data_IF_509352598543
#
_entry.id   IF_509352598543
#
_cell.length_a   1.000
_cell.length_b   1.000
_cell.length_c   1.000
_cell.angle_alpha   90.00
_cell.angle_beta   90.00
_cell.angle_gamma   90.00
#
_symmetry.space_group_name_H-M   'P 1'
#
loop_
_entity.id
_entity.type
_entity.pdbx_description
1 polymer ?
#
# COMPACT_ATOMS: atom_id res chain seq x y z
N UNK A 1 12.37 60.33 56.44
CA UNK A 1 12.82 59.19 54.73
C UNK A 1 12.32 58.18 54.50
N UNK A 2 10.78 57.75 54.35
CA UNK A 2 10.41 56.25 54.04
C UNK A 2 10.73 55.81 53.00
N UNK A 3 11.34 54.48 52.78
CA UNK A 3 12.06 53.83 51.66
C UNK A 3 10.40 52.64 51.48
N UNK A 4 9.74 52.65 50.44
CA UNK A 4 8.85 52.04 50.23
C UNK A 4 9.05 50.95 49.01
N UNK A 5 9.53 49.51 49.59
CA UNK A 5 10.09 48.59 48.85
C UNK A 5 8.92 47.76 47.92
N UNK A 6 9.06 48.20 46.57
CA UNK A 6 7.87 47.75 45.66
C UNK A 6 8.31 46.06 45.78
N UNK A 7 7.46 44.87 45.73
CA UNK A 7 7.42 43.25 45.55
C UNK A 7 7.05 43.06 44.65
N UNK A 8 8.02 42.74 43.28
CA UNK A 8 7.46 42.49 41.80
C UNK A 8 6.78 41.07 42.40
N UNK A 9 5.77 40.59 42.36
CA UNK A 9 5.37 39.08 42.45
C UNK A 9 5.37 38.10 40.96
N UNK A 10 6.59 37.43 40.82
CA UNK A 10 6.98 36.78 39.44
C UNK A 10 6.00 35.63 39.17
N UNK A 11 4.50 35.94 38.41
CA UNK A 11 3.32 35.17 37.51
C UNK A 11 4.65 34.03 37.21
N UNK A 12 4.69 32.69 37.60
CA UNK A 12 5.15 31.21 36.45
C UNK A 12 3.99 30.94 35.47
N UNK A 13 4.05 31.18 34.68
CA UNK A 13 2.83 30.32 33.64
C UNK A 13 3.42 29.09 33.14
N UNK A 14 2.75 28.28 33.63
CA UNK A 14 3.08 26.29 33.55
C UNK A 14 2.32 26.72 32.49
N UNK A 15 3.01 26.29 30.90
CA UNK A 15 1.74 26.04 30.05
C UNK A 15 2.18 24.22 30.23
N UNK A 16 1.22 23.66 29.76
CA UNK A 16 1.19 21.68 30.04
C UNK A 16 1.20 21.55 28.23
N UNK A 17 2.40 20.98 27.95
CA UNK A 17 2.13 20.88 26.77
C UNK A 17 1.70 18.69 26.84
N UNK A 18 0.29 18.94 26.06
CA UNK A 18 -0.61 17.68 25.91
C UNK A 18 0.42 17.08 24.50
N UNK A 19 1.42 16.25 25.15
CA UNK A 19 2.13 15.58 23.85
C UNK A 19 0.88 14.42 23.61
N UNK A 20 0.17 14.85 22.95
CA UNK A 20 -1.29 13.74 21.96
C UNK A 20 -0.34 12.49 21.37
N UNK A 21 -0.39 10.96 22.14
CA UNK A 21 0.25 10.14 21.54
C UNK A 21 -0.07 9.54 20.31
N UNK A 22 0.33 9.78 19.18
CA UNK A 22 -0.24 8.95 17.71
C UNK A 22 -0.07 7.94 18.25
N UNK A 23 -1.23 6.98 18.14
CA UNK A 23 -1.44 5.76 17.99
C UNK A 23 -1.11 5.59 16.92
N UNK A 24 -0.05 4.01 16.81
CA UNK A 24 0.85 3.82 15.84
C UNK A 24 -0.12 2.63 15.08
N UNK A 25 -1.05 2.60 14.03
CA UNK A 25 -1.46 1.92 13.62
C UNK A 25 -0.90 0.55 13.21
N UNK A 26 -1.33 -0.59 14.38
CA UNK A 26 -0.79 -1.84 14.40
C UNK A 26 -1.40 -2.71 13.20
N UNK A 27 -1.04 -3.27 12.16
CA UNK A 27 -1.88 -4.30 11.17
C UNK A 27 -1.05 -5.25 11.49
N UNK A 28 -1.83 -6.74 12.02
CA UNK A 28 -1.79 -8.06 11.77
C UNK A 28 -1.83 -8.68 10.21
N UNK A 29 -1.18 -9.91 10.65
CA UNK A 29 -1.64 -10.83 9.42
C UNK A 29 -2.72 -11.52 10.46
N UNK A 30 -3.36 -11.91 9.35
CA UNK A 30 -5.00 -12.28 9.75
C UNK A 30 -5.29 -13.84 9.34
N UNK A 31 -4.84 -14.23 7.87
CA UNK A 31 -5.25 -15.46 7.04
C UNK A 31 -3.85 -15.33 5.70
N UNK A 32 -4.12 -16.62 5.48
CA UNK A 32 -3.23 -17.20 4.10
C UNK A 32 -4.16 -18.23 3.11
N UNK A 33 -4.38 -17.11 2.15
CA UNK A 33 -5.05 -18.07 0.97
C UNK A 33 -3.89 -18.39 -0.40
N UNK A 34 -2.92 -19.23 -0.43
CA UNK A 34 -2.70 -19.74 -1.93
C UNK A 34 -1.34 -18.86 -1.61
N UNK A 35 -0.96 -17.78 -2.51
CA UNK A 35 0.31 -16.78 -2.04
C UNK A 35 -0.21 -15.59 -1.47
N UNK A 36 -1.71 -15.24 -1.33
CA UNK A 36 -1.94 -13.62 -0.90
C UNK A 36 -2.33 -14.01 0.56
N UNK A 37 -1.97 -13.45 1.18
CA UNK A 37 -2.04 -13.26 2.55
C UNK A 37 -2.46 -11.66 3.17
N UNK A 38 -3.84 -11.89 4.07
CA UNK A 38 -5.04 -10.92 4.53
C UNK A 38 -4.01 -9.82 5.21
N UNK A 39 -4.29 -9.30 5.63
CA UNK A 39 -3.15 -8.25 6.46
C UNK A 39 -5.02 -7.19 7.28
N UNK A 40 -4.86 -7.01 8.02
CA UNK A 40 -6.14 -5.96 8.88
C UNK A 40 -5.53 -5.35 10.04
N UNK A 41 -6.03 -4.08 10.08
CA UNK A 41 -5.79 -3.03 11.46
C UNK A 41 -6.67 -3.73 12.56
N UNK A 42 -5.64 -3.31 13.54
CA UNK A 42 -6.31 -4.37 14.61
C UNK A 42 -7.30 -3.05 15.68
N UNK A 43 -7.39 -2.28 14.84
CA UNK A 43 -8.21 -0.88 15.65
C UNK A 43 -9.65 -1.28 15.33
N UNK A 44 -10.42 -0.86 15.95
CA UNK A 44 -12.22 -0.93 15.63
C UNK A 44 -12.82 0.56 15.75
N UNK A 45 -13.61 1.01 14.45
CA UNK A 45 -13.64 0.25 13.11
C UNK A 45 -12.55 0.49 12.50
N UNK A 46 -11.39 -0.66 12.22
CA UNK A 46 -10.97 -0.89 10.95
C UNK A 46 -10.38 0.23 10.42
N UNK A 47 -9.56 0.84 9.86
CA UNK A 47 -9.06 1.95 9.37
C UNK A 47 -8.45 1.65 8.00
N UNK A 48 -7.41 -0.01 7.66
CA UNK A 48 -6.84 -0.24 6.21
C UNK A 48 -7.52 -1.85 6.36
N UNK A 49 -7.66 -2.72 5.56
CA UNK A 49 -7.25 -3.79 4.94
C UNK A 49 -6.64 -4.40 3.96
N UNK A 50 -5.52 -5.19 3.92
CA UNK A 50 -5.29 -5.70 2.36
C UNK A 50 -4.75 -7.07 2.29
N UNK A 51 -4.33 -7.11 1.41
CA UNK A 51 -4.07 -8.87 0.54
C UNK A 51 -2.61 -8.47 0.42
N UNK A 52 -1.60 -9.22 0.36
CA UNK A 52 -0.51 -8.82 -0.71
C UNK A 52 -0.21 -10.32 -0.85
N UNK A 53 0.77 -10.23 -2.39
CA UNK A 53 1.98 -11.27 -2.48
C UNK A 53 2.74 -10.91 -3.02
N UNK A 54 3.81 -11.68 -2.74
CA UNK A 54 5.21 -11.86 -3.25
C UNK A 54 5.38 -12.46 -4.81
N UNK A 55 6.30 -11.64 -6.22
CA UNK A 55 6.19 -12.03 -7.32
C UNK A 55 6.85 -13.78 -7.08
N UNK A 56 6.45 -14.24 -7.58
CA UNK A 56 7.00 -16.04 -8.16
C UNK A 56 8.16 -15.88 -8.72
N UNK A 57 8.50 -15.17 -9.56
CA UNK A 57 9.41 -15.20 -10.54
C UNK A 57 9.85 -13.23 -10.80
N UNK A 58 11.09 -13.25 -11.01
CA UNK A 58 11.54 -11.79 -11.23
C UNK A 58 12.97 -11.76 -11.99
N UNK A 59 12.62 -10.66 -12.47
CA UNK A 59 13.30 -10.56 -14.01
C UNK A 59 13.86 -9.12 -14.10
N UNK A 60 15.37 -8.80 -14.68
CA UNK A 60 16.93 -9.78 -14.01
C UNK A 60 17.27 -10.04 -12.96
N UNK A 61 17.26 -11.54 -13.04
CA UNK A 61 17.62 -12.38 -11.83
C UNK A 61 19.04 -11.45 -10.90
N UNK A 62 18.86 -11.21 -9.52
CA UNK A 62 20.23 -10.37 -8.98
C UNK A 62 20.02 -9.06 -8.82
N UNK A 63 19.01 -8.34 -9.54
CA UNK A 63 18.98 -6.94 -9.36
C UNK A 63 18.41 -6.47 -8.03
N UNK A 64 19.63 -5.55 -7.92
CA UNK A 64 19.42 -4.82 -6.42
C UNK A 64 18.09 -4.15 -5.91
N UNK A 65 16.82 -4.90 -5.30
CA UNK A 65 15.96 -4.38 -4.81
C UNK A 65 15.36 -4.11 -3.24
N UNK A 66 14.58 -3.36 -3.10
CA UNK A 66 14.28 -3.81 -1.89
C UNK A 66 13.11 -5.01 -1.58
N UNK A 67 12.77 -4.70 -0.74
CA UNK A 67 10.75 -5.63 -0.77
C UNK A 67 9.77 -5.42 -2.01
N UNK A 68 9.62 -6.13 -2.91
CA UNK A 68 8.43 -6.22 -3.27
C UNK A 68 7.08 -7.03 -3.98
N UNK A 69 5.88 -6.47 -3.54
CA UNK A 69 4.66 -6.87 -3.81
C UNK A 69 3.63 -5.76 -4.39
N UNK A 70 2.60 -7.01 -4.52
CA UNK A 70 1.27 -6.67 -4.89
C UNK A 70 0.69 -6.75 -4.01
N UNK A 71 -0.73 -5.32 -4.14
CA UNK A 71 -1.46 -4.90 -2.60
C UNK A 71 -2.65 -5.02 -3.56
N UNK A 72 -3.51 -5.64 -3.04
CA UNK A 72 -4.87 -4.83 -2.96
C UNK A 72 -5.69 -4.53 -1.49
N UNK A 73 -5.96 -3.14 -1.59
CA UNK A 73 -6.24 -2.33 -0.24
C UNK A 73 -7.65 -2.25 -0.48
N UNK A 74 -8.59 -2.23 0.66
CA UNK A 74 -9.34 -1.24 1.15
C UNK A 74 -9.36 -0.67 2.40
N UNK A 75 -10.18 0.61 2.00
CA UNK A 75 -10.10 1.63 2.84
C UNK A 75 -11.66 1.84 3.62
N UNK A 76 -12.04 1.50 4.62
CA UNK A 76 -12.80 1.80 5.24
C UNK A 76 -13.83 2.90 4.90
N UNK A 77 -13.12 3.98 5.57
CA UNK A 77 -13.45 5.35 5.93
C UNK A 77 -13.85 5.94 4.32
N UNK A 78 -12.86 5.42 3.77
CA UNK A 78 -13.32 6.43 2.11
C UNK A 78 -14.08 5.61 1.40
N UNK A 79 -14.79 4.49 1.46
CA UNK A 79 -15.19 3.88 0.92
C UNK A 79 -14.84 2.83 -0.33
N UNK A 80 -13.17 2.42 -0.45
CA UNK A 80 -12.40 2.26 -1.44
C UNK A 80 -12.61 0.79 -1.04
N UNK A 81 -12.91 -0.12 -1.83
CA UNK A 81 -13.44 -1.42 -1.26
C UNK A 81 -12.15 -2.57 -1.78
N UNK A 82 -11.64 -2.22 -3.40
CA UNK A 82 -10.21 -2.99 -3.92
C UNK A 82 -9.23 -2.22 -4.77
N UNK A 83 -7.90 -1.75 -3.96
CA UNK A 83 -7.23 -0.28 -4.75
C UNK A 83 -5.92 -1.37 -4.65
N UNK A 84 -5.90 -1.55 -6.35
CA UNK A 84 -4.35 -2.46 -6.44
C UNK A 84 -3.13 -1.37 -6.71
N UNK A 85 -2.38 -1.63 -6.07
CA UNK A 85 -0.92 -1.16 -6.07
C UNK A 85 0.10 -2.26 -5.93
N UNK A 86 1.04 -1.54 -6.70
CA UNK A 86 2.08 -2.27 -6.81
C UNK A 86 3.75 -1.85 -6.24
N UNK A 87 4.59 -2.40 -5.50
CA UNK A 87 5.72 -1.84 -4.71
C UNK A 87 6.28 -2.72 -5.61
N UNK A 88 7.90 -1.99 -5.87
CA UNK A 88 8.68 -2.68 -6.98
C UNK A 88 10.11 -2.80 -6.66
N UNK A 89 10.18 -1.78 -4.96
CA UNK A 89 11.43 -2.22 -4.57
C UNK A 89 12.64 -1.28 -5.23
N UNK A 90 12.61 -0.23 -5.92
CA UNK A 90 12.87 0.58 -6.34
C UNK A 90 12.51 1.75 -6.90
N UNK A 91 13.24 3.25 -6.78
CA UNK A 91 12.70 4.50 -7.37
C UNK A 91 12.14 4.24 -8.92
N UNK A 92 11.19 4.16 -9.33
CA UNK A 92 10.55 4.06 -10.59
C UNK A 92 10.63 5.16 -11.15
N UNK A 93 11.66 4.89 -12.88
CA UNK A 93 11.97 6.04 -13.94
C UNK A 93 10.32 7.01 -14.27
N UNK A 94 10.80 8.23 -13.86
CA UNK A 94 9.27 8.75 -13.68
C UNK A 94 8.37 9.16 -15.01
N UNK A 95 9.17 9.29 -16.04
CA UNK A 95 8.66 9.14 -17.90
C UNK A 95 8.73 7.83 -18.67
N UNK A 96 8.84 6.77 -17.89
CA UNK A 96 8.58 5.25 -18.03
C UNK A 96 7.16 4.64 -18.17
N UNK A 97 6.93 3.89 -18.59
CA UNK A 97 5.46 3.27 -18.59
C UNK A 97 5.64 1.82 -17.60
N UNK A 98 4.82 1.88 -16.57
CA UNK A 98 4.48 0.74 -15.35
C UNK A 98 3.44 0.28 -15.87
N UNK A 99 3.38 -0.73 -16.50
CA UNK A 99 2.22 -1.74 -16.48
C UNK A 99 1.71 -3.23 -15.78
N UNK A 100 0.69 -3.36 -15.95
CA UNK A 100 0.24 -5.22 -15.32
C UNK A 100 -0.48 -5.60 -16.09
N UNK A 101 -0.30 -7.00 -16.77
CA UNK A 101 -0.68 -7.60 -17.72
C UNK A 101 -0.96 -8.71 -17.25
N UNK A 102 -2.33 -9.21 -17.62
CA UNK A 102 -2.94 -10.17 -17.09
C UNK A 102 -3.65 -11.08 -18.19
N UNK A 103 -3.35 -12.30 -18.85
CA UNK A 103 -3.75 -12.54 -20.11
C UNK A 103 -3.43 -11.77 -21.17
N UNK A 104 -4.14 -11.36 -22.05
CA UNK A 104 -4.20 -10.43 -23.14
C UNK A 104 -4.43 -8.92 -22.78
N UNK A 105 -5.00 -8.97 -21.23
CA UNK A 105 -5.45 -7.22 -20.94
C UNK A 105 -3.73 -6.82 -20.00
N UNK A 106 -3.33 -5.50 -20.76
CA UNK A 106 -2.84 -4.62 -19.90
C UNK A 106 -3.30 -3.07 -19.39
N UNK A 107 -2.92 -2.95 -18.36
CA UNK A 107 -3.42 -2.08 -17.64
C UNK A 107 -2.17 -0.93 -17.09
N UNK A 108 -2.01 0.11 -17.47
CA UNK A 108 -1.16 1.39 -17.39
C UNK A 108 -0.82 1.90 -16.12
N UNK A 109 -0.17 1.94 -15.12
CA UNK A 109 -0.28 2.57 -13.70
C UNK A 109 0.64 4.04 -13.96
N UNK A 110 0.20 4.16 -12.71
CA UNK A 110 0.74 6.03 -12.07
C UNK A 110 1.37 5.63 -11.47
N UNK A 111 2.71 6.22 -11.81
CA UNK A 111 3.76 5.79 -11.05
C UNK A 111 4.03 7.06 -9.75
N UNK A 112 4.43 6.62 -8.15
CA UNK A 112 4.15 7.54 -7.22
C UNK A 112 5.98 6.91 -6.61
N UNK A 113 7.24 7.45 -6.69
CA UNK A 113 7.92 6.54 -6.17
C UNK A 113 8.67 5.43 -6.67
N UNK A 114 8.17 4.39 -5.72
CA UNK A 114 8.52 3.03 -5.82
C UNK A 114 7.42 2.31 -6.34
N UNK A 115 6.21 2.77 -6.23
CA UNK A 115 4.83 1.93 -6.45
C UNK A 115 4.03 2.62 -7.70
N UNK A 116 3.10 1.87 -8.47
CA UNK A 116 1.89 2.12 -9.34
C UNK A 116 0.69 1.81 -8.80
N UNK A 117 0.11 2.43 -9.49
CA UNK A 117 -1.56 2.66 -9.00
C UNK A 117 -2.20 2.81 -10.77
N UNK A 118 -3.52 2.18 -10.39
CA UNK A 118 -4.45 2.51 -11.33
C UNK A 118 -4.90 3.97 -11.33
N UNK A 119 -5.08 4.79 -12.54
CA UNK A 119 -6.04 5.75 -12.01
C UNK A 119 -7.03 6.47 -11.92
N UNK A 120 -7.47 5.70 -13.19
CA UNK A 120 -8.88 5.61 -12.97
C UNK A 120 -10.08 4.20 -12.82
N UNK A 121 -10.88 4.66 -12.15
CA UNK A 121 -11.90 3.75 -10.91
C UNK A 121 -12.56 2.51 -11.92
N UNK A 122 -13.04 3.05 -13.20
CA UNK A 122 -13.23 1.77 -14.10
C UNK A 122 -12.07 1.29 -14.20
N UNK A 123 -10.76 1.84 -14.95
CA UNK A 123 -9.42 0.78 -15.14
C UNK A 123 -9.33 -0.11 -14.13
N UNK A 124 -9.88 0.39 -12.82
CA UNK A 124 -9.19 -0.05 -11.76
C UNK A 124 -9.76 -1.61 -11.23
N UNK A 125 -11.81 -1.32 -11.66
CA UNK A 125 -12.27 -2.43 -11.64
C UNK A 125 -12.10 -3.39 -12.65
N UNK A 126 -11.44 -3.23 -14.06
CA UNK A 126 -11.48 -4.40 -15.05
C UNK A 126 -10.30 -4.99 -14.75
N UNK A 127 -9.02 -3.85 -14.34
CA UNK A 127 -7.65 -5.16 -13.42
C UNK A 127 -8.19 -5.76 -12.33
N UNK A 128 -9.42 -5.43 -11.20
CA UNK A 128 -9.38 -6.28 -10.56
C UNK A 128 -10.05 -7.77 -11.16
N UNK A 129 -11.30 -7.52 -12.13
CA UNK A 129 -11.72 -8.62 -12.35
C UNK A 129 -10.88 -9.24 -13.60
N UNK A 130 -10.27 -8.83 -14.45
CA UNK A 130 -9.27 -9.68 -14.63
C UNK A 130 -7.98 -9.94 -13.97
N UNK A 131 -7.65 -10.00 -12.91
CA UNK A 131 -6.59 -10.51 -11.98
C UNK A 131 -7.77 -12.19 -11.08
N UNK A 132 -8.84 -11.69 -10.66
CA UNK A 132 -9.81 -12.54 -10.49
C UNK A 132 -10.07 -14.26 -11.68
N UNK A 133 -9.38 -13.85 -12.96
CA UNK A 133 -9.70 -14.75 -14.07
C UNK A 133 -8.28 -14.81 -14.37
N UNK A 134 -7.84 -14.48 -14.19
CA UNK A 134 -6.51 -15.16 -14.87
C UNK A 134 -5.64 -15.48 -13.71
N UNK A 135 -4.70 -16.77 -14.12
CA UNK A 135 -3.46 -17.41 -13.42
C UNK A 135 -2.75 -16.62 -13.16
N UNK A 136 -1.68 -15.91 -13.54
CA UNK A 136 -0.70 -14.73 -13.56
C UNK A 136 -0.63 -13.71 -13.89
N UNK A 137 -0.39 -12.62 -13.22
CA UNK A 137 0.02 -11.20 -13.72
C UNK A 137 1.31 -10.56 -13.79
N UNK A 138 1.72 -10.12 -14.92
CA UNK A 138 2.84 -9.80 -14.94
C UNK A 138 3.05 -7.85 -15.16
N UNK A 139 4.03 -7.62 -13.95
CA UNK A 139 4.56 -6.40 -13.96
C UNK A 139 5.56 -6.09 -14.24
N UNK A 140 5.54 -4.81 -15.11
CA UNK A 140 6.80 -4.07 -15.99
C UNK A 140 7.11 -2.87 -15.98
N UNK A 141 8.29 -2.84 -15.10
CA UNK A 141 8.91 -1.03 -14.96
C UNK A 141 10.26 -1.08 -14.94
N UNK A 142 10.46 -0.04 -15.25
CA UNK A 142 11.62 0.50 -15.52
C UNK A 142 12.67 1.41 -14.19
N UNK A 143 13.27 1.25 -14.01
CA UNK A 143 14.10 1.59 -12.59
C UNK A 143 14.72 3.10 -13.10
N UNK A 144 15.10 3.86 -12.26
CA UNK A 144 15.65 5.33 -12.35
C UNK A 144 16.71 5.24 -12.99
N UNK A 145 17.13 4.56 -12.82
CA UNK A 145 19.09 3.80 -13.19
C UNK A 145 19.02 2.88 -15.24
N UNK A 146 17.58 2.77 -15.58
CA UNK A 146 17.59 2.41 -16.42
C UNK A 146 17.11 0.78 -16.86
N UNK A 147 17.05 0.07 -15.45
CA UNK A 147 17.17 -1.06 -15.79
C UNK A 147 15.55 -1.91 -15.90
N UNK A 148 15.01 -2.32 -17.08
CA UNK A 148 13.44 -2.83 -17.17
C UNK A 148 13.77 -4.12 -16.66
N UNK A 149 12.48 -4.23 -15.60
CA UNK A 149 11.81 -5.16 -15.01
C UNK A 149 10.63 -6.47 -15.26
N UNK A 150 10.82 -7.60 -15.05
CA UNK A 150 9.14 -8.17 -15.00
C UNK A 150 8.74 -8.96 -13.63
N UNK A 151 8.17 -8.86 -13.15
CA UNK A 151 7.78 -9.41 -11.76
C UNK A 151 6.78 -9.91 -12.26
N UNK A 152 6.55 -11.71 -12.09
CA UNK A 152 5.75 -12.46 -12.15
C UNK A 152 4.80 -12.73 -10.72
N UNK A 153 3.03 -12.57 -10.84
CA UNK A 153 2.68 -13.44 -9.71
C UNK A 153 1.64 -14.03 -9.80
N UNK A 154 1.68 -15.26 -9.22
CA UNK A 154 0.25 -16.09 -9.23
C UNK A 154 -0.96 -15.78 -8.88
N UNK A 155 -2.15 -16.18 -9.57
CA UNK A 155 -3.24 -15.43 -9.00
C UNK A 155 -4.19 -16.39 -8.05
N UNK A 156 -2.89 -17.39 -8.00
CA UNK A 156 -3.64 -18.88 -7.47
C UNK A 156 -4.33 -18.21 -5.35
N UNK A 157 -5.58 -17.99 -5.48
CA UNK A 157 -6.36 -18.10 -3.82
C UNK A 157 -6.55 -16.66 -4.31
N UNK A 158 -6.29 -15.77 -5.28
CA UNK A 158 -6.82 -14.48 -4.78
C UNK A 158 -8.26 -14.20 -5.08
N UNK A 159 -9.14 -15.21 -5.39
CA UNK A 159 -10.56 -14.65 -5.70
C UNK A 159 -10.84 -15.03 -4.17
N UNK A 160 -10.49 -16.04 -3.82
CA UNK A 160 -11.05 -16.06 -2.12
C UNK A 160 -10.23 -15.25 -1.29
N UNK A 161 -9.03 -14.70 -1.44
CA UNK A 161 -8.63 -13.67 -0.25
C UNK A 161 -9.11 -11.69 -0.54
N UNK A 162 -9.91 -11.71 -1.66
CA UNK A 162 -10.59 -10.90 -1.87
C UNK A 162 -11.55 -11.00 -0.96
N UNK A 163 -12.62 -12.27 -1.32
CA UNK A 163 -13.71 -12.26 -0.09
C UNK A 163 -13.47 -12.36 0.97
N UNK A 164 -11.98 -12.94 1.46
CA UNK A 164 -11.78 -12.48 3.00
C UNK A 164 -11.04 -10.75 3.41
N UNK A 165 -10.69 -9.95 2.28
CA UNK A 165 -10.52 -8.74 2.13
C UNK A 165 -12.20 -8.00 2.59
N UNK A 166 -13.22 -8.33 1.66
CA UNK A 166 -14.28 -7.67 1.77
C UNK A 166 -14.97 -8.18 3.13
N UNK A 167 -14.98 -9.58 3.85
CA UNK A 167 -15.76 -9.64 4.98
C UNK A 167 -14.78 -8.71 5.96
N UNK A 168 -13.53 -8.60 6.16
CA UNK A 168 -12.78 -8.13 6.90
C UNK A 168 -12.92 -6.61 7.21
N UNK A 169 -13.30 -5.98 6.04
CA UNK A 169 -13.44 -4.54 5.86
C UNK A 169 -14.20 -4.05 4.83
N UNK A 170 -15.59 -4.53 5.53
CA UNK A 170 -16.44 -4.45 4.59
C UNK A 170 -17.57 -2.76 4.47
#
# INVERSE_FOLDING_TARGET
MRNTGLAAIAVTALTFTLAGSAAAQTVEQVEKQGVWTLYADTATPKAVCFIAAQPQAVEPLGANRGPIFFYITAWPKDGVKTEPSIKVGYPVKPDAEMSVTVGTDAFKLFIKGERGFVQDPTEELKLVEALKKGSNAFVKATSARGTSTTDTYSLSGLSTALEKLAAACP
#
